data_IF_258200253031
#
_entry.id   IF_258200253031
#
_cell.length_a   1.000
_cell.length_b   1.000
_cell.length_c   1.000
_cell.angle_alpha   90.00
_cell.angle_beta   90.00
_cell.angle_gamma   90.00
#
_symmetry.space_group_name_H-M   'P 1'
#
loop_
_entity.id
_entity.type
_entity.pdbx_description
1 polymer ?
#
# COMPACT_ATOMS: atom_id res chain seq x y z
N UNK A 1 -23.40 66.39 5.79
CA UNK A 1 -23.45 65.60 5.38
C UNK A 1 -22.58 64.44 5.05
N UNK A 2 -22.52 63.85 6.26
CA UNK A 2 -20.96 62.70 6.49
C UNK A 2 -21.56 61.91 7.57
N UNK A 3 -22.85 60.82 7.25
CA UNK A 3 -23.07 59.98 8.27
C UNK A 3 -23.91 58.68 7.61
N UNK A 4 -23.66 58.69 6.50
CA UNK A 4 -24.07 57.59 5.65
C UNK A 4 -23.23 56.55 4.94
N UNK A 5 -22.15 56.69 5.03
CA UNK A 5 -20.62 55.36 4.52
C UNK A 5 -19.86 54.43 5.55
N UNK A 6 -20.16 54.87 6.96
CA UNK A 6 -19.84 54.06 8.13
C UNK A 6 -20.74 53.12 8.53
N UNK A 7 -21.86 53.00 8.12
CA UNK A 7 -22.89 51.83 8.48
C UNK A 7 -23.02 50.47 7.56
N UNK A 8 -22.92 50.98 6.36
CA UNK A 8 -22.51 49.84 4.88
C UNK A 8 -21.07 48.73 5.23
N UNK A 9 -19.96 49.76 5.28
CA UNK A 9 -18.50 48.56 5.95
C UNK A 9 -18.61 47.66 7.06
N UNK A 10 -19.71 48.02 7.91
CA UNK A 10 -19.72 46.94 9.11
C UNK A 10 -20.56 45.77 8.95
N UNK A 11 -21.65 45.74 7.85
CA UNK A 11 -22.68 44.62 7.83
C UNK A 11 -22.29 43.70 6.55
N UNK A 12 -20.88 44.55 5.95
CA UNK A 12 -20.02 43.78 5.10
C UNK A 12 -18.99 42.87 5.76
N UNK A 13 -18.57 43.81 6.70
CA UNK A 13 -17.28 42.51 7.42
C UNK A 13 -18.13 41.42 8.56
N UNK A 14 -19.63 41.52 8.98
CA UNK A 14 -19.96 40.83 9.57
C UNK A 14 -20.71 39.70 9.00
N UNK A 15 -20.75 39.82 7.80
CA UNK A 15 -21.52 38.60 6.64
C UNK A 15 -20.52 37.70 5.93
N UNK A 16 -18.82 38.47 5.65
CA UNK A 16 -18.48 37.70 5.59
C UNK A 16 -17.90 36.40 6.70
N UNK A 17 -17.97 37.42 7.86
CA UNK A 17 -17.51 36.51 9.37
C UNK A 17 -18.50 34.80 9.31
N UNK A 18 -19.70 34.88 8.93
CA UNK A 18 -20.94 34.08 8.69
C UNK A 18 -20.60 33.20 7.97
N UNK A 19 -19.85 32.84 6.96
CA UNK A 19 -20.06 31.93 6.28
C UNK A 19 -18.57 30.70 6.50
N UNK A 20 -18.16 30.63 7.49
CA UNK A 20 -16.77 29.43 7.90
C UNK A 20 -17.70 28.84 8.77
N UNK A 21 -18.94 28.12 9.28
CA UNK A 21 -19.12 26.96 9.70
C UNK A 21 -19.01 25.49 8.43
N UNK A 22 -17.55 25.65 7.99
CA UNK A 22 -17.26 24.44 7.32
C UNK A 22 -17.49 22.99 8.42
N UNK A 23 -18.48 22.18 7.37
CA UNK A 23 -18.12 20.78 8.24
C UNK A 23 -17.29 20.53 8.48
N UNK A 24 -16.62 19.56 9.73
CA UNK A 24 -15.51 19.79 10.11
C UNK A 24 -14.92 18.12 9.41
N UNK A 25 -15.82 17.62 8.38
CA UNK A 25 -15.92 16.48 7.33
C UNK A 25 -15.59 16.93 6.22
N UNK A 26 -15.41 18.07 5.44
CA UNK A 26 -15.12 18.46 4.39
C UNK A 26 -14.16 19.22 4.56
N UNK A 27 -13.25 18.72 4.14
CA UNK A 27 -11.61 19.32 3.66
C UNK A 27 -11.69 19.45 2.49
N UNK A 28 -11.27 20.96 2.25
CA UNK A 28 -11.03 21.19 0.75
C UNK A 28 -9.76 20.35 0.35
N UNK A 29 -9.45 20.41 -1.03
CA UNK A 29 -8.36 19.82 -1.87
C UNK A 29 -7.34 20.18 -1.51
N UNK A 30 -6.99 21.47 -1.25
CA UNK A 30 -5.99 22.57 -0.68
C UNK A 30 -5.80 21.77 1.05
N UNK A 31 -6.72 22.17 1.92
CA UNK A 31 -6.44 21.15 2.90
C UNK A 31 -5.92 19.86 2.95
N UNK A 32 -6.28 19.19 2.26
CA UNK A 32 -6.03 17.83 2.27
C UNK A 32 -4.88 17.87 1.50
N UNK A 33 -4.08 18.40 0.64
CA UNK A 33 -2.67 18.60 0.52
C UNK A 33 -1.71 18.99 1.41
N UNK A 34 -2.04 19.99 2.24
CA UNK A 34 -1.61 20.75 3.27
C UNK A 34 -1.46 19.54 4.34
N UNK A 35 -2.15 19.09 4.90
CA UNK A 35 -2.16 17.62 5.67
C UNK A 35 -1.57 16.72 5.41
N UNK A 36 -1.26 16.39 3.65
CA UNK A 36 -0.28 15.22 3.39
C UNK A 36 1.18 15.60 3.56
N UNK A 37 1.24 17.10 3.32
CA UNK A 37 2.55 17.48 3.32
C UNK A 37 2.76 17.79 4.93
N UNK A 38 2.16 17.80 5.94
CA UNK A 38 2.60 17.82 6.91
C UNK A 38 2.89 16.49 7.44
N UNK A 39 1.95 15.22 7.39
CA UNK A 39 2.34 14.21 7.82
C UNK A 39 3.70 13.53 7.10
N UNK A 40 4.24 14.10 5.80
CA UNK A 40 5.32 13.30 5.30
C UNK A 40 6.26 13.72 6.14
N UNK A 41 6.16 15.39 6.44
CA UNK A 41 7.77 16.06 7.07
C UNK A 41 7.08 15.88 8.57
N UNK A 42 6.84 14.92 8.90
CA UNK A 42 6.72 14.69 10.54
C UNK A 42 6.91 12.56 10.11
N UNK A 43 7.07 12.67 9.26
CA UNK A 43 7.08 10.92 9.19
C UNK A 43 8.70 10.82 8.67
N UNK A 44 9.59 9.58 9.16
CA UNK A 44 10.61 9.16 8.88
C UNK A 44 11.23 9.53 7.37
N UNK A 45 11.95 10.25 6.84
CA UNK A 45 12.49 10.07 5.47
C UNK A 45 12.70 8.72 4.96
N UNK A 46 12.66 8.80 3.65
CA UNK A 46 12.87 7.45 2.50
C UNK A 46 14.26 7.64 2.03
N UNK A 47 15.06 6.61 1.66
CA UNK A 47 16.43 6.98 1.57
C UNK A 47 16.11 7.41 0.14
N UNK A 48 17.22 7.82 -0.32
CA UNK A 48 17.71 8.82 -1.39
C UNK A 48 17.46 7.52 -2.70
N UNK A 49 17.71 6.31 -2.55
CA UNK A 49 17.77 5.40 -3.87
C UNK A 49 16.58 5.19 -3.44
N UNK A 50 15.36 4.95 -2.94
CA UNK A 50 13.72 4.60 -2.88
C UNK A 50 13.14 6.16 -3.58
N UNK A 51 13.66 7.29 -2.94
CA UNK A 51 13.07 8.46 -4.12
C UNK A 51 13.41 8.39 -5.48
N UNK A 52 14.65 8.07 -5.56
CA UNK A 52 14.80 8.35 -7.02
C UNK A 52 14.19 6.93 -7.36
N UNK A 53 13.72 5.68 -7.20
CA UNK A 53 13.03 4.86 -7.92
C UNK A 53 11.88 5.10 -7.68
N UNK A 54 11.05 5.88 -7.27
CA UNK A 54 9.91 6.18 -7.41
C UNK A 54 9.58 7.50 -8.46
N UNK A 55 10.77 8.37 -8.31
CA UNK A 55 10.69 8.96 -9.32
C UNK A 55 11.38 8.71 -11.10
N UNK A 56 12.18 7.35 -11.20
CA UNK A 56 11.97 7.03 -11.98
C UNK A 56 10.74 6.60 -12.72
N UNK A 57 10.29 5.61 -11.48
CA UNK A 57 8.86 4.81 -12.13
C UNK A 57 7.83 6.24 -12.54
N UNK A 58 7.85 7.23 -11.93
CA UNK A 58 6.39 8.43 -12.48
C UNK A 58 7.14 8.60 -13.91
N UNK A 59 9.00 8.89 -14.49
CA UNK A 59 9.07 9.26 -15.50
C UNK A 59 9.23 8.25 -16.81
N UNK A 60 9.08 7.41 -16.52
CA UNK A 60 9.81 6.10 -17.39
C UNK A 60 8.38 4.91 -17.49
N UNK A 61 7.42 4.88 -16.43
CA UNK A 61 6.71 4.01 -16.42
C UNK A 61 5.39 3.71 -16.56
N UNK A 62 4.47 3.85 -17.50
CA UNK A 62 2.75 3.65 -17.66
C UNK A 62 2.44 3.68 -16.09
N UNK A 63 1.04 4.90 -15.69
CA UNK A 63 0.99 4.57 -14.60
C UNK A 63 1.37 4.39 -13.60
N UNK A 64 2.60 5.29 -13.56
CA UNK A 64 3.71 5.81 -11.96
C UNK A 64 3.34 6.11 -11.18
N UNK A 65 1.74 6.60 -11.09
CA UNK A 65 1.60 6.72 -9.98
C UNK A 65 0.58 5.77 -9.02
N UNK A 66 1.05 4.21 -9.54
CA UNK A 66 0.50 3.13 -8.88
C UNK A 66 1.36 2.63 -7.98
N UNK A 67 3.03 3.69 -8.04
CA UNK A 67 3.57 3.19 -7.07
C UNK A 67 3.45 3.20 -5.40
N UNK A 68 3.49 2.73 -4.55
CA UNK A 68 3.27 2.58 -3.39
C UNK A 68 3.83 4.55 -2.32
N UNK A 69 4.45 5.13 -2.71
CA UNK A 69 4.97 5.97 -2.57
C UNK A 69 5.20 6.25 -0.78
N UNK A 70 5.87 7.87 -0.35
CA UNK A 70 6.82 7.66 0.66
C UNK A 70 5.68 6.96 1.89
N UNK A 71 5.00 7.32 2.19
CA UNK A 71 4.28 7.30 3.27
C UNK A 71 3.86 5.50 3.92
N UNK A 72 3.02 4.97 2.55
CA UNK A 72 2.70 3.87 2.78
C UNK A 72 4.44 3.08 2.69
N UNK A 73 5.30 3.38 2.10
CA UNK A 73 6.60 3.21 1.73
C UNK A 73 7.25 2.68 2.79
N UNK A 74 7.13 3.64 3.90
CA UNK A 74 7.92 4.00 5.57
C UNK A 74 6.88 2.86 6.31
N UNK A 75 5.28 2.78 6.10
CA UNK A 75 4.69 1.93 7.08
C UNK A 75 4.86 0.51 6.60
N UNK A 76 5.20 -0.01 5.30
CA UNK A 76 5.54 -1.46 5.05
C UNK A 76 7.19 -1.45 5.86
N UNK A 77 7.36 -0.68 5.87
CA UNK A 77 9.08 -0.82 6.70
C UNK A 77 9.05 -1.26 8.09
N UNK A 78 7.96 -0.04 8.69
CA UNK A 78 7.63 -0.81 9.89
C UNK A 78 6.84 -1.56 10.46
N UNK A 79 6.01 -1.85 9.50
CA UNK A 79 5.40 -3.86 9.53
C UNK A 79 6.60 -4.82 9.66
N UNK A 80 7.48 -4.74 9.19
CA UNK A 80 8.62 -5.65 8.62
C UNK A 80 9.28 -5.68 10.08
N UNK A 81 9.91 -4.22 10.58
CA UNK A 81 10.26 -4.14 11.80
C UNK A 81 9.61 -4.53 13.11
N UNK A 82 8.41 -4.66 12.96
CA UNK A 82 7.12 -4.98 13.89
C UNK A 82 7.02 -6.58 14.06
N UNK A 83 6.85 -7.00 12.78
CA UNK A 83 6.33 -8.12 12.85
C UNK A 83 7.95 -9.25 12.66
N UNK A 84 9.04 -8.92 12.25
CA UNK A 84 10.14 -9.45 12.10
C UNK A 84 10.42 -10.75 11.42
N UNK A 85 9.58 -10.71 10.22
CA UNK A 85 9.44 -11.59 8.99
C UNK A 85 10.71 -12.48 8.62
N UNK A 86 10.33 -13.60 8.85
CA UNK A 86 11.74 -14.46 7.72
C UNK A 86 11.70 -14.50 6.94
N UNK A 87 10.37 -14.89 5.99
CA UNK A 87 9.92 -14.88 4.82
C UNK A 87 8.84 -13.72 4.68
N UNK A 88 8.39 -13.06 3.44
CA UNK A 88 7.44 -12.03 3.21
C UNK A 88 7.40 -12.62 1.60
N UNK A 89 5.56 -12.72 1.18
CA UNK A 89 5.82 -12.47 -0.36
C UNK A 89 5.12 -11.24 -0.59
N UNK A 90 5.24 -10.94 -1.66
CA UNK A 90 4.81 -9.85 -2.23
C UNK A 90 3.52 -10.35 -3.81
N UNK A 91 2.54 -9.78 -3.79
CA UNK A 91 1.57 -9.92 -5.19
C UNK A 91 1.57 -8.46 -5.52
N UNK A 92 2.22 -8.29 -6.83
CA UNK A 92 2.28 -7.34 -7.79
C UNK A 92 3.45 -6.41 -7.30
N UNK A 93 4.64 -6.37 -7.81
CA UNK A 93 5.87 -6.14 -7.55
C UNK A 93 5.97 -4.40 -8.68
N UNK A 94 5.04 -4.40 -9.60
CA UNK A 94 5.18 -3.43 -10.54
C UNK A 94 6.53 -2.84 -10.40
N UNK A 95 7.29 -1.51 -10.22
CA UNK A 95 8.65 -1.20 -10.30
C UNK A 95 9.81 -1.49 -8.73
N UNK A 96 9.15 -2.07 -7.67
CA UNK A 96 9.56 -2.52 -7.38
C UNK A 96 9.93 -1.72 -6.09
N UNK A 97 9.35 -0.51 -5.71
CA UNK A 97 9.31 0.34 -4.97
C UNK A 97 8.25 -0.42 -3.47
N UNK A 98 7.73 -0.99 -3.10
CA UNK A 98 6.88 -1.67 -1.97
C UNK A 98 7.88 -2.63 -1.32
N UNK A 99 8.07 -3.70 -2.42
CA UNK A 99 9.39 -4.79 -2.31
C UNK A 99 10.36 -3.93 -1.66
N UNK A 100 10.84 -2.88 -1.93
CA UNK A 100 12.36 -2.50 -1.47
C UNK A 100 12.24 -1.72 -0.10
N UNK A 101 11.09 -1.05 0.41
CA UNK A 101 10.62 -0.77 1.48
C UNK A 101 10.44 -1.87 2.63
N UNK A 102 9.89 -2.75 2.01
CA UNK A 102 10.63 -3.96 3.02
C UNK A 102 11.47 -4.77 2.88
N UNK A 103 12.28 -4.69 1.98
CA UNK A 103 14.09 -5.54 2.00
C UNK A 103 14.80 -4.42 2.95
N UNK A 104 14.37 -3.24 2.80
CA UNK A 104 14.99 -1.97 4.02
C UNK A 104 14.47 -2.60 5.45
N UNK A 105 13.57 -2.94 5.58
CA UNK A 105 12.98 -3.20 7.01
C UNK A 105 13.59 -4.34 7.10
N UNK A 106 13.35 -5.50 6.47
CA UNK A 106 14.70 -7.18 6.75
C UNK A 106 16.10 -6.27 7.36
N UNK A 107 16.25 -5.46 6.46
CA UNK A 107 17.85 -5.23 6.57
C UNK A 107 18.33 -4.54 8.05
N UNK A 108 17.17 -3.64 8.57
CA UNK A 108 17.31 -3.34 9.66
C UNK A 108 17.31 -4.16 11.15
N UNK A 109 16.56 -4.93 10.40
CA UNK A 109 15.90 -6.04 11.73
C UNK A 109 17.11 -7.63 11.87
N UNK A 110 17.63 -7.85 10.58
CA UNK A 110 18.59 -9.05 10.51
C UNK A 110 20.29 -8.56 10.25
N UNK A 111 20.02 -7.02 9.84
CA UNK A 111 21.57 -7.20 9.78
C UNK A 111 22.35 -7.91 8.45
N UNK A 112 23.42 -8.11 8.32
CA UNK A 112 24.10 -8.99 8.07
C UNK A 112 23.82 -10.19 8.10
N UNK A 113 23.32 -10.72 8.64
CA UNK A 113 22.38 -12.00 8.67
C UNK A 113 21.62 -12.39 7.18
N UNK A 114 22.00 -12.84 6.26
CA UNK A 114 21.34 -13.12 5.24
C UNK A 114 21.00 -14.82 5.03
N UNK A 115 20.65 -15.23 6.12
CA UNK A 115 20.41 -16.52 6.33
C UNK A 115 18.61 -16.48 7.05
N UNK A 116 18.20 -15.16 7.18
CA UNK A 116 16.73 -14.56 7.92
C UNK A 116 16.57 -13.42 7.26
N UNK A 117 15.63 -13.56 6.93
CA UNK A 117 14.92 -12.03 6.13
C UNK A 117 14.75 -11.87 4.74
N UNK A 118 13.65 -12.58 3.99
CA UNK A 118 13.63 -12.67 2.18
C UNK A 118 12.54 -12.28 2.16
N UNK A 119 12.46 -11.30 1.02
CA UNK A 119 11.33 -11.24 0.19
C UNK A 119 11.31 -12.23 -1.03
N UNK A 120 10.40 -12.53 -1.34
CA UNK A 120 9.85 -13.21 -2.92
C UNK A 120 9.03 -12.16 -3.42
N UNK A 121 8.79 -11.59 -4.44
CA UNK A 121 7.89 -10.71 -5.00
C UNK A 121 7.19 -11.00 -6.51
N UNK A 122 6.39 -11.26 -6.59
CA UNK A 122 6.03 -11.51 -7.91
C UNK A 122 5.31 -10.51 -8.98
N UNK A 123 5.47 -10.39 -10.05
CA UNK A 123 4.87 -9.54 -11.29
C UNK A 123 4.33 -10.39 -11.83
N UNK A 124 3.49 -10.61 -12.68
CA UNK A 124 2.29 -11.24 -13.61
C UNK A 124 2.62 -10.31 -15.22
N UNK A 125 2.94 -9.10 -15.45
CA UNK A 125 3.06 -8.29 -16.57
C UNK A 125 4.86 -8.23 -16.31
N UNK A 126 4.91 -8.56 -17.42
CA UNK A 126 6.98 -9.07 -17.92
C UNK A 126 7.31 -7.22 -18.91
N UNK A 127 6.11 -6.86 -18.95
CA UNK A 127 6.31 -5.41 -19.85
C UNK A 127 7.22 -4.56 -19.42
N UNK A 128 7.49 -4.77 -17.57
CA UNK A 128 8.54 -3.43 -17.01
C UNK A 128 9.47 -4.48 -16.57
N UNK A 129 9.53 -5.88 -16.76
CA UNK A 129 10.61 -6.73 -16.21
C UNK A 129 12.11 -5.89 -16.02
N UNK A 130 12.65 -5.79 -17.07
CA UNK A 130 13.79 -5.30 -17.31
C UNK A 130 14.27 -4.03 -16.23
N UNK A 131 12.98 -3.05 -16.67
CA UNK A 131 13.12 -1.81 -15.39
C UNK A 131 13.01 -2.50 -14.06
N UNK A 132 12.07 -2.91 -13.87
CA UNK A 132 12.20 -3.63 -12.14
C UNK A 132 12.89 -4.51 -11.54
N UNK A 133 13.79 -5.38 -12.68
CA UNK A 133 14.65 -5.89 -12.32
C UNK A 133 16.04 -5.36 -12.18
N UNK A 134 16.37 -3.77 -12.90
CA UNK A 134 17.58 -3.44 -12.89
C UNK A 134 17.70 -2.09 -11.49
N UNK A 135 16.35 -1.76 -11.01
CA UNK A 135 16.46 -0.93 -9.65
C UNK A 135 16.27 -1.94 -8.49
N UNK A 136 15.68 -3.65 -8.65
CA UNK A 136 16.18 -4.76 -7.36
C UNK A 136 17.42 -5.13 -7.13
N UNK A 137 17.87 -5.11 -8.42
CA UNK A 137 19.58 -5.86 -8.52
C UNK A 137 20.74 -4.65 -8.41
N UNK A 138 20.39 -3.49 -8.61
CA UNK A 138 21.36 -2.12 -8.15
C UNK A 138 20.63 -1.88 -6.66
N UNK A 139 19.69 -2.49 -6.20
CA UNK A 139 19.25 -2.41 -4.72
C UNK A 139 21.01 -2.21 -3.46
N UNK A 140 20.90 -1.36 -2.77
CA UNK A 140 21.93 -1.87 -1.41
C UNK A 140 20.95 -3.07 -0.72
N UNK A 141 19.39 -3.76 -1.07
CA UNK A 141 19.09 -4.71 -0.55
C UNK A 141 18.51 -5.92 -1.34
N UNK A 142 19.28 -6.19 -2.06
CA UNK A 142 19.18 -6.77 -3.67
C UNK A 142 19.50 -8.36 -3.27
N UNK A 143 19.83 -8.59 -1.80
CA UNK A 143 20.56 -9.81 -1.17
C UNK A 143 19.30 -10.03 -1.19
N UNK A 144 18.17 -9.51 -0.08
CA UNK A 144 17.34 -10.22 0.33
C UNK A 144 16.00 -9.84 -0.39
N UNK A 145 16.26 -9.92 -1.77
CA UNK A 145 14.94 -9.95 -2.74
C UNK A 145 15.00 -11.01 -3.91
N UNK A 146 13.79 -11.71 -3.83
CA UNK A 146 14.33 -12.92 -5.42
C UNK A 146 12.34 -11.74 -6.33
N UNK A 147 13.20 -11.52 -7.21
CA UNK A 147 12.21 -11.28 -8.06
C UNK A 147 11.49 -12.05 -9.10
N UNK A 148 9.93 -12.61 -9.49
CA UNK A 148 10.00 -13.41 -10.02
C UNK A 148 8.56 -13.20 -11.08
N UNK A 149 8.86 -13.53 -12.05
CA UNK A 149 7.45 -13.48 -13.08
C UNK A 149 6.78 -14.26 -13.32
N UNK A 150 5.85 -14.48 -12.70
CA UNK A 150 4.37 -15.35 -13.06
C UNK A 150 3.08 -14.64 -12.03
N UNK A 151 2.09 -15.96 -11.74
CA UNK A 151 1.12 -15.56 -10.88
C UNK A 151 1.10 -16.35 -9.51
N UNK A 152 1.48 -15.01 -8.88
CA UNK A 152 2.29 -15.74 -7.19
C UNK A 152 0.68 -16.75 -6.84
N UNK A 153 -0.47 -16.79 -7.52
CA UNK A 153 -1.46 -17.80 -6.43
C UNK A 153 -1.20 -18.93 -6.87
N UNK A 154 -0.80 -18.90 -8.37
CA UNK A 154 -0.36 -20.27 -9.02
C UNK A 154 1.02 -21.12 -8.52
N UNK A 155 1.81 -20.01 -8.43
CA UNK A 155 3.42 -20.25 -8.47
C UNK A 155 3.83 -20.35 -6.97
N UNK A 156 3.15 -19.48 -5.98
CA UNK A 156 3.75 -19.52 -4.53
C UNK A 156 3.60 -21.03 -3.74
N UNK A 157 2.77 -21.49 -4.27
CA UNK A 157 2.85 -23.39 -3.39
C UNK A 157 4.16 -23.83 -3.66
N UNK A 158 3.89 -23.91 -5.00
CA UNK A 158 5.34 -24.69 -5.40
C UNK A 158 6.48 -24.15 -5.24
N UNK A 159 6.99 -22.62 -4.74
CA UNK A 159 7.73 -22.37 -4.16
C UNK A 159 8.25 -22.71 -2.58
N UNK A 160 7.17 -22.27 -2.25
CA UNK A 160 6.95 -22.89 -0.68
C UNK A 160 7.50 -23.88 -0.10
N UNK A 161 6.72 -24.65 -1.09
CA UNK A 161 7.32 -26.21 -1.17
C UNK A 161 8.50 -26.67 -1.46
N UNK A 162 9.49 -25.96 -2.72
CA UNK A 162 10.75 -26.43 -2.67
C UNK A 162 11.66 -25.54 -1.17
N UNK A 163 11.58 -24.09 -0.96
CA UNK A 163 12.47 -23.69 -0.11
C UNK A 163 11.59 -24.33 1.34
N UNK A 164 11.43 -25.12 1.38
CA UNK A 164 10.68 -25.61 2.72
C UNK A 164 10.15 -24.49 3.70
N UNK A 165 9.62 -23.61 3.30
CA UNK A 165 9.20 -22.10 4.19
C UNK A 165 7.95 -21.85 4.33
N UNK A 166 7.43 -21.32 5.09
CA UNK A 166 6.04 -20.09 5.45
C UNK A 166 6.19 -18.70 5.46
N UNK A 167 5.55 -18.27 4.92
CA UNK A 167 5.44 -16.90 5.02
C UNK A 167 4.95 -16.42 6.32
N UNK A 168 5.32 -15.16 6.44
CA UNK A 168 5.10 -14.32 8.11
C UNK A 168 4.51 -13.05 8.20
N UNK A 169 5.04 -12.93 6.57
CA UNK A 169 3.88 -11.23 5.72
C UNK A 169 3.88 -11.70 4.67
N UNK A 170 2.66 -10.80 4.08
CA UNK A 170 2.40 -11.02 2.96
C UNK A 170 1.66 -9.80 2.28
N UNK A 171 2.08 -9.01 1.09
CA UNK A 171 1.55 -7.58 0.90
C UNK A 171 0.99 -7.91 -0.32
N UNK A 172 -0.22 -7.35 -0.52
CA UNK A 172 -1.05 -8.14 -1.60
C UNK A 172 -1.39 -6.61 -2.88
N UNK A 173 -1.21 -6.69 -3.50
CA UNK A 173 -1.40 -5.10 -4.24
C UNK A 173 -1.37 -5.79 -5.77
N UNK A 174 -2.12 -6.70 -6.15
CA UNK A 174 -1.87 -7.17 -7.57
C UNK A 174 -3.66 -6.73 -8.27
N UNK A 175 -4.39 -7.55 -9.10
CA UNK A 175 -5.44 -7.55 -9.65
C UNK A 175 -6.81 -7.41 -8.76
N UNK A 176 -6.96 -6.78 -8.47
CA UNK A 176 -8.26 -6.80 -7.41
C UNK A 176 -9.91 -7.74 -8.04
N UNK A 177 -9.42 -8.40 -8.86
CA UNK A 177 -10.66 -8.87 -9.66
C UNK A 177 -10.71 -10.62 -8.85
N UNK A 178 -9.10 -10.78 -9.15
CA UNK A 178 -8.26 -11.69 -8.07
C UNK A 178 -7.53 -11.85 -6.84
N UNK A 179 -8.23 -11.10 -5.84
CA UNK A 179 -7.77 -11.14 -4.50
C UNK A 179 -8.35 -11.91 -3.64
N UNK A 180 -9.48 -12.68 -3.96
CA UNK A 180 -10.39 -13.31 -3.00
C UNK A 180 -9.51 -15.23 -3.89
N UNK A 181 -9.20 -15.31 -4.78
CA UNK A 181 -8.60 -16.43 -5.33
C UNK A 181 -6.94 -16.27 -4.65
N UNK A 182 -6.19 -14.48 -4.91
CA UNK A 182 -4.73 -14.60 -4.20
C UNK A 182 -4.89 -15.01 -2.80
N UNK A 183 -5.78 -14.59 -1.74
CA UNK A 183 -6.35 -14.59 -0.48
C UNK A 183 -5.86 -16.20 -0.11
N UNK A 184 -6.81 -17.21 -1.01
CA UNK A 184 -7.12 -18.57 -0.83
C UNK A 184 -5.85 -19.32 -0.95
N UNK A 185 -4.81 -18.78 -1.85
CA UNK A 185 -3.78 -19.78 -2.46
C UNK A 185 -2.78 -19.47 -1.45
N UNK A 186 -2.91 -18.22 -1.01
CA UNK A 186 -1.61 -17.81 0.44
C UNK A 186 -1.57 -17.71 1.62
N UNK A 187 -3.12 -18.14 2.14
CA UNK A 187 -3.75 -18.66 3.86
C UNK A 187 -3.07 -19.54 3.68
N UNK A 188 -3.31 -20.60 3.12
CA UNK A 188 -2.29 -21.94 3.85
C UNK A 188 -1.19 -21.97 4.06
N UNK A 189 -0.12 -20.76 2.90
CA UNK A 189 1.09 -20.96 2.99
C UNK A 189 2.04 -19.91 4.32
N UNK A 190 0.42 -19.14 4.97
CA UNK A 190 1.15 -18.13 5.82
C UNK A 190 2.01 -18.78 7.36
N UNK A 191 2.90 -18.31 8.04
CA UNK A 191 2.58 -19.49 9.58
C UNK A 191 1.77 -18.69 10.08
N UNK A 192 1.12 -19.65 11.23
CA UNK A 192 0.49 -19.37 12.45
C UNK A 192 0.80 -18.04 13.11
N UNK A 193 -0.26 -16.69 13.25
CA UNK A 193 0.20 -15.70 13.44
C UNK A 193 0.57 -14.47 12.44
N UNK A 194 0.73 -15.24 11.25
CA UNK A 194 1.64 -14.25 10.62
C UNK A 194 0.43 -13.18 9.60
N UNK A 195 1.05 -12.40 8.95
CA UNK A 195 0.28 -11.32 8.58
C UNK A 195 -0.15 -11.44 6.61
N UNK A 196 -1.07 -10.82 6.61
CA UNK A 196 -1.60 -10.55 5.31
C UNK A 196 -2.30 -9.19 5.19
N UNK A 197 -1.59 -8.37 4.75
CA UNK A 197 -1.29 -6.58 4.48
C UNK A 197 -1.84 -6.84 2.78
N UNK A 198 -3.45 -6.49 2.33
CA UNK A 198 -4.44 -6.22 1.23
C UNK A 198 -4.19 -4.73 0.86
N UNK A 199 -3.85 -4.62 -0.01
CA UNK A 199 -4.06 -2.75 -0.76
C UNK A 199 -5.12 -2.45 -1.23
N UNK A 200 -5.70 -0.88 -1.52
CA UNK A 200 -6.32 -0.71 -2.22
C UNK A 200 -8.08 -1.40 -1.41
N UNK A 201 -8.22 -1.82 -0.69
CA UNK A 201 -9.12 -2.14 -0.28
C UNK A 201 -10.81 -1.21 0.52
N UNK A 202 -10.45 -0.08 0.20
CA UNK A 202 -11.56 0.98 -0.30
C UNK A 202 -11.68 1.36 -1.25
N UNK A 203 -10.49 1.18 -2.78
CA UNK A 203 -10.72 1.40 -3.57
C UNK A 203 -11.33 2.94 -4.37
N UNK A 204 -10.89 4.16 -3.24
CA UNK A 204 -10.54 5.45 -3.81
C UNK A 204 -11.92 5.86 -3.64
N UNK A 205 -13.10 5.22 -2.52
CA UNK A 205 -14.22 5.27 -1.81
C UNK A 205 -15.55 4.66 -2.61
N UNK A 206 -14.93 3.51 -3.70
CA UNK A 206 -16.03 3.30 -4.79
C UNK A 206 -16.74 1.94 -3.88
N UNK A 207 -16.55 1.49 -3.53
CA UNK A 207 -16.67 0.30 -2.62
C UNK A 207 -18.25 0.53 -1.98
N UNK A 208 -18.52 1.90 -1.47
CA UNK A 208 -19.90 2.38 -0.99
C UNK A 208 -20.60 3.32 -1.76
N UNK A 209 -20.14 3.03 -3.17
CA UNK A 209 -20.62 4.20 -4.31
C UNK A 209 -21.68 3.45 -5.25
N UNK A 210 -22.54 3.56 -5.28
CA UNK A 210 -23.60 2.95 -6.41
C UNK A 210 -23.38 3.18 -7.67
N UNK A 211 -22.75 4.39 -7.90
CA UNK A 211 -22.26 4.55 -9.68
C UNK A 211 -21.28 3.42 -9.94
N UNK A 212 -20.11 2.76 -9.04
CA UNK A 212 -19.49 1.87 -9.10
C UNK A 212 -19.96 0.48 -8.96
N UNK A 213 -20.37 -0.13 -8.77
CA UNK A 213 -21.14 -1.12 -8.26
C UNK A 213 -21.37 -2.02 -10.10
N UNK A 214 -21.15 -1.77 -10.82
CA UNK A 214 -20.93 -2.40 -12.22
C UNK A 214 -19.41 -2.75 -12.52
N UNK A 215 -18.13 -2.33 -12.14
CA UNK A 215 -16.90 -1.72 -12.74
C UNK A 215 -16.13 -3.33 -11.65
N UNK A 216 -15.83 -4.21 -12.99
CA UNK A 216 -14.99 -5.20 -12.07
C UNK A 216 -14.31 -5.12 -11.10
N UNK A 217 -13.48 -4.42 -11.02
CA UNK A 217 -12.05 -3.77 -10.10
C UNK A 217 -13.05 -3.54 -8.58
N UNK A 218 -14.04 -2.88 -8.62
CA UNK A 218 -15.15 -2.56 -6.96
C UNK A 218 -15.84 -3.74 -6.83
N UNK A 219 -16.25 -4.92 -7.77
CA UNK A 219 -16.95 -5.73 -7.41
C UNK A 219 -15.71 -6.68 -6.47
N UNK A 220 -15.15 -7.20 -7.31
CA UNK A 220 -13.71 -7.62 -6.71
C UNK A 220 -13.35 -7.66 -4.90
N UNK A 221 -13.22 -6.29 -5.05
CA UNK A 221 -12.77 -5.66 -3.76
C UNK A 221 -13.54 -5.63 -2.80
N UNK A 222 -15.31 -5.44 -3.30
CA UNK A 222 -16.26 -5.62 -2.42
C UNK A 222 -15.96 -7.10 -2.02
N UNK A 223 -16.68 -8.30 -2.70
CA UNK A 223 -16.39 -9.43 -2.50
C UNK A 223 -15.41 -9.79 -1.64
N UNK A 224 -13.76 -9.24 -1.81
CA UNK A 224 -13.07 -9.47 -0.71
C UNK A 224 -13.21 -9.11 0.32
N UNK A 225 -13.56 -7.94 0.49
CA UNK A 225 -13.86 -7.46 1.71
C UNK A 225 -14.73 -8.39 2.80
N UNK A 226 -15.96 -8.95 2.01
CA UNK A 226 -17.30 -9.40 2.48
C UNK A 226 -16.85 -10.94 2.38
N UNK A 227 -15.92 -11.68 1.75
CA UNK A 227 -15.22 -12.37 1.84
C UNK A 227 -14.36 -12.90 3.35
N UNK A 228 -13.54 -12.00 3.57
CA UNK A 228 -12.78 -11.90 4.57
C UNK A 228 -13.07 -11.23 6.18
N UNK A 229 -14.32 -10.75 5.77
CA UNK A 229 -15.43 -9.95 6.81
C UNK A 229 -16.10 -11.33 7.76
N UNK A 230 -15.97 -12.36 6.66
CA UNK A 230 -16.86 -13.62 7.29
C UNK A 230 -15.89 -14.46 7.74
N UNK A 231 -14.71 -14.77 7.46
CA UNK A 231 -13.48 -15.57 7.42
C UNK A 231 -13.08 -15.50 8.69
N UNK A 232 -13.39 -16.89 9.63
CA UNK A 232 -13.20 -17.13 11.40
C UNK A 232 -12.04 -17.56 11.01
N UNK A 233 -11.32 -18.11 9.97
CA UNK A 233 -9.58 -18.29 10.44
C UNK A 233 -8.41 -17.05 10.27
N UNK A 234 -8.97 -15.53 9.97
CA UNK A 234 -8.39 -14.70 10.49
C UNK A 234 -9.09 -13.72 11.09
N UNK A 235 -8.01 -12.96 12.09
CA UNK A 235 -8.42 -11.50 12.68
C UNK A 235 -8.25 -10.60 11.79
N UNK A 236 -8.87 -9.23 11.86
CA UNK A 236 -8.82 -8.11 10.30
C UNK A 236 -9.08 -7.14 11.02
N UNK A 237 -8.61 -5.93 10.31
CA UNK A 237 -8.94 -4.59 10.69
C UNK A 237 -8.62 -3.68 9.02
N UNK A 238 -9.51 -2.46 8.78
CA UNK A 238 -9.51 -1.74 7.34
C UNK A 238 -8.67 -0.74 8.17
N UNK A 239 -7.46 -0.45 7.50
CA UNK A 239 -6.99 1.47 7.77
C UNK A 239 -7.50 2.12 6.81
N UNK A 240 -7.78 3.28 6.82
CA UNK A 240 -8.28 4.34 5.58
C UNK A 240 -7.36 4.95 5.49
N UNK A 241 -6.00 4.24 5.21
CA UNK A 241 -4.88 4.59 4.95
C UNK A 241 -5.09 4.44 2.48
N UNK A 242 -4.77 5.82 2.47
CA UNK A 242 -4.53 5.81 0.71
C UNK A 242 -6.31 5.54 0.54
N UNK A 243 -6.24 4.31 -0.54
CA UNK A 243 -7.15 3.83 -0.74
C UNK A 243 -7.22 2.53 0.14
N UNK A 244 -7.11 2.68 0.76
CA UNK A 244 -7.25 1.51 2.02
C UNK A 244 -6.38 0.89 2.38
N UNK A 245 -6.44 0.05 3.74
CA UNK A 245 -5.30 -1.29 3.81
C UNK A 245 -6.08 -2.07 4.45
N UNK A 246 -6.24 -3.38 4.39
CA UNK A 246 -6.39 -4.39 5.20
C UNK A 246 -5.90 -4.98 5.96
N UNK A 247 -5.29 -5.25 7.12
CA UNK A 247 -4.81 -6.10 7.84
C UNK A 247 -4.91 -7.66 7.92
N UNK A 248 -5.14 -8.38 7.71
CA UNK A 248 -5.54 -9.82 8.36
C UNK A 248 -4.29 -10.41 9.01
N UNK A 249 -4.60 -10.91 10.14
CA UNK A 249 -4.00 -12.07 11.07
C UNK A 249 -4.33 -13.52 10.81
N UNK A 250 -3.85 -14.39 10.41
CA UNK A 250 -4.03 -16.10 10.54
C UNK A 250 -3.98 -16.22 12.40
N UNK A 251 -4.86 -17.21 12.49
CA UNK A 251 -5.41 -17.15 13.97
C UNK A 251 -4.54 -18.94 14.18
#
# INVERSE_FOLDING_TARGET
MRYTVRHKLKSNTQAMAKSKTQDPNHTTLDGQAELDRYVISHSDAEPDYLYRLWRATNIHLLHGRMASGHLQGRLLKMFVTMVRPKNIIEVGTFSGYSGLCMAEGLQEVYGDDKSCGHLYTFEINDEQEDFTREWIEGSPWADRVTFLIGDAAADAPALAKEKDILFDLAFVDGDKRTYIETYEALLPLMSKGGYILADNTLWDGHVIDEEYQRDPQTKGIRAFNDHVAADPRVSRVILPLRDGLTILRKL
#
